data_IF_629717216691
#
_entry.id   IF_629717216691
#
_cell.length_a   1.000
_cell.length_b   1.000
_cell.length_c   1.000
_cell.angle_alpha   90.00
_cell.angle_beta   90.00
_cell.angle_gamma   90.00
#
_symmetry.space_group_name_H-M   'P 1'
#
loop_
_entity.id
_entity.type
_entity.pdbx_description
1 polymer ?
#
# COMPACT_ATOMS: atom_id res chain seq x y z
N UNK A 1 -26.79 3.68 8.15
CA UNK A 1 -26.12 3.94 7.06
C UNK A 1 -25.05 5.31 7.22
N UNK A 2 -23.67 5.28 7.19
CA UNK A 2 -22.76 6.13 7.40
C UNK A 2 -21.54 6.20 6.84
N UNK A 3 -21.17 7.14 5.79
CA UNK A 3 -20.20 7.22 4.96
C UNK A 3 -18.81 8.44 5.45
N UNK A 4 -17.80 7.64 6.26
CA UNK A 4 -16.94 8.06 6.27
C UNK A 4 -15.47 8.38 5.22
N UNK A 5 -15.70 9.56 4.52
CA UNK A 5 -14.84 9.83 3.32
C UNK A 5 -15.47 9.59 2.01
N UNK A 6 -14.71 9.76 0.92
CA UNK A 6 -13.21 10.21 1.21
C UNK A 6 -12.90 11.48 1.76
N UNK A 7 -13.49 12.50 1.55
CA UNK A 7 -13.44 13.74 2.11
C UNK A 7 -13.62 13.97 3.47
N UNK A 8 -12.71 13.41 4.27
CA UNK A 8 -13.00 13.43 5.62
C UNK A 8 -11.50 13.37 6.66
N UNK A 9 -11.11 13.96 7.68
CA UNK A 9 -10.38 13.98 8.41
C UNK A 9 -9.15 13.41 8.71
N UNK A 10 -9.89 11.90 9.03
CA UNK A 10 -9.00 10.50 9.70
C UNK A 10 -9.10 9.90 8.57
N UNK A 11 -9.39 10.32 7.29
CA UNK A 11 -9.52 9.45 6.09
C UNK A 11 -7.68 9.82 4.95
N UNK A 12 -7.73 11.07 5.02
CA UNK A 12 -6.55 11.63 4.46
C UNK A 12 -6.70 11.67 2.88
N UNK A 13 -7.93 12.10 2.88
CA UNK A 13 -8.79 12.89 1.97
C UNK A 13 -8.72 11.65 0.45
N UNK A 14 -8.72 10.34 1.16
CA UNK A 14 -8.53 9.16 0.25
C UNK A 14 -9.60 8.10 0.26
N UNK A 15 -9.88 8.35 1.79
CA UNK A 15 -10.43 6.43 2.04
C UNK A 15 -11.48 6.16 2.44
N UNK A 16 -12.42 5.85 2.15
CA UNK A 16 -14.06 5.90 2.04
C UNK A 16 -13.91 4.50 3.11
N UNK A 17 -15.18 4.45 4.41
CA UNK A 17 -15.42 3.30 4.38
C UNK A 17 -16.75 3.67 4.93
N UNK A 18 -18.25 2.61 4.77
CA UNK A 18 -19.47 2.86 4.34
C UNK A 18 -19.51 1.93 6.11
N UNK A 19 -19.92 2.24 7.17
CA UNK A 19 -20.32 1.69 8.30
C UNK A 19 -21.93 1.70 8.41
N UNK A 20 -22.38 0.83 8.64
CA UNK A 20 -23.75 0.44 9.68
C UNK A 20 -23.67 0.84 10.94
N UNK A 21 -24.14 1.34 11.79
CA UNK A 21 -24.37 1.54 13.36
C UNK A 21 -25.41 1.63 13.82
N UNK A 22 -25.40 1.21 15.04
CA UNK A 22 -26.92 1.03 15.89
C UNK A 22 -26.51 1.42 17.10
N UNK A 23 -26.56 2.79 17.48
CA UNK A 23 -26.23 3.64 18.29
C UNK A 23 -24.08 4.22 18.18
N UNK A 24 -23.50 3.40 18.94
CA UNK A 24 -22.19 3.77 18.99
C UNK A 24 -21.70 2.38 18.83
N UNK A 25 -22.63 0.99 18.84
CA UNK A 25 -22.03 0.02 18.10
C UNK A 25 -21.95 -0.16 16.65
N UNK A 26 -20.85 -0.62 16.30
CA UNK A 26 -20.68 -0.85 14.53
C UNK A 26 -21.02 -2.28 14.09
N UNK A 27 -22.32 -2.28 13.31
CA UNK A 27 -22.60 -3.44 13.28
C UNK A 27 -22.12 -4.00 11.85
N UNK A 28 -21.53 -3.37 10.89
CA UNK A 28 -20.88 -3.74 9.67
C UNK A 28 -20.22 -2.71 9.29
N UNK A 29 -18.90 -2.90 8.52
CA UNK A 29 -17.80 -1.96 7.95
C UNK A 29 -17.99 -2.53 6.77
N UNK A 30 -17.80 -1.60 5.86
CA UNK A 30 -17.30 -2.01 4.43
C UNK A 30 -16.83 -0.77 3.97
N UNK A 31 -15.23 -1.18 3.83
CA UNK A 31 -13.92 -0.58 3.12
C UNK A 31 -14.40 -0.15 1.46
N UNK A 32 -13.89 1.02 1.25
CA UNK A 32 -14.26 1.15 -0.72
C UNK A 32 -12.76 1.56 -0.82
N UNK A 33 -11.63 0.37 -1.44
CA UNK A 33 -10.18 0.73 -1.89
C UNK A 33 -10.67 0.92 -3.36
N UNK A 34 -9.36 1.54 -3.67
CA UNK A 34 -9.12 2.32 -5.52
C UNK A 34 -9.20 3.43 -5.56
N UNK A 35 -9.37 4.27 -4.42
CA UNK A 35 -8.92 5.90 -4.76
C UNK A 35 -8.13 6.49 -5.40
N UNK A 36 -6.71 5.29 -4.45
CA UNK A 36 -5.33 6.00 -4.59
C UNK A 36 -4.65 4.91 -5.78
N UNK A 37 -5.92 4.44 -6.46
CA UNK A 37 -5.43 3.26 -7.63
C UNK A 37 -4.48 4.10 -8.53
N UNK A 38 -3.23 3.50 -8.48
CA UNK A 38 -2.49 4.36 -9.56
C UNK A 38 -1.82 3.46 -10.58
N UNK A 39 -1.99 2.05 -10.70
CA UNK A 39 -1.88 1.38 -11.30
C UNK A 39 -0.36 1.22 -11.07
N UNK A 40 0.45 0.55 -10.01
CA UNK A 40 1.54 0.82 -9.82
C UNK A 40 2.41 -0.38 -10.55
N UNK A 41 1.57 -1.90 -10.67
CA UNK A 41 2.08 -2.79 -11.39
C UNK A 41 2.23 -2.78 -12.45
N UNK A 42 1.48 -2.22 -13.51
CA UNK A 42 1.79 -1.85 -14.89
C UNK A 42 2.66 -1.12 -15.01
N UNK A 43 3.16 0.34 -13.80
CA UNK A 43 4.10 1.20 -14.16
C UNK A 43 5.38 0.51 -13.83
N UNK A 44 5.50 -0.18 -13.14
CA UNK A 44 6.38 -1.59 -12.47
C UNK A 44 7.10 -2.01 -14.16
N UNK A 45 6.06 -2.77 -14.48
CA UNK A 45 6.71 -3.13 -15.89
C UNK A 45 7.63 -2.26 -16.89
N UNK A 46 7.39 -0.75 -16.83
CA UNK A 46 8.15 -0.04 -18.05
C UNK A 46 9.61 0.71 -17.19
N UNK A 47 9.70 -0.04 -15.89
CA UNK A 47 10.81 0.78 -15.71
C UNK A 47 11.91 -0.98 -14.78
N UNK A 48 13.40 -0.43 -14.54
CA UNK A 48 14.16 -1.06 -14.72
C UNK A 48 14.27 -1.26 -12.94
N UNK A 49 14.90 -2.26 -12.65
CA UNK A 49 14.20 -3.38 -11.08
C UNK A 49 14.87 -1.92 -10.39
N UNK A 50 16.33 -0.84 -10.48
CA UNK A 50 16.91 -0.07 -9.89
C UNK A 50 15.92 0.65 -9.40
N UNK A 51 15.22 1.12 -10.67
CA UNK A 51 13.92 2.66 -10.64
C UNK A 51 12.91 2.00 -9.70
N UNK A 52 12.37 0.79 -9.84
CA UNK A 52 11.36 -0.19 -8.66
C UNK A 52 11.49 0.62 -7.44
N UNK A 53 12.43 0.34 -6.87
CA UNK A 53 12.63 0.94 -5.71
C UNK A 53 12.26 1.92 -4.75
N UNK A 54 12.44 2.98 -6.12
CA UNK A 54 11.96 4.14 -5.55
C UNK A 54 10.07 4.48 -5.88
N UNK A 55 9.53 3.51 -6.54
CA UNK A 55 8.06 3.42 -6.50
C UNK A 55 7.60 2.90 -4.74
N UNK A 56 8.15 1.98 -5.06
CA UNK A 56 7.96 0.75 -3.41
C UNK A 56 8.24 1.88 -2.30
N UNK A 57 8.32 2.45 -2.13
CA UNK A 57 8.48 3.61 -0.78
C UNK A 57 6.49 4.14 -0.87
N UNK A 58 7.01 4.58 -1.97
CA UNK A 58 5.15 4.74 -1.99
C UNK A 58 4.16 3.73 -1.76
N UNK A 59 4.27 2.31 -1.72
CA UNK A 59 3.09 1.66 -1.47
C UNK A 59 2.82 1.60 -0.13
N UNK A 60 3.77 1.58 0.95
CA UNK A 60 3.41 2.03 2.29
C UNK A 60 4.11 3.10 2.51
N UNK A 61 4.36 3.83 2.72
CA UNK A 61 5.23 5.51 2.74
C UNK A 61 5.25 5.47 4.81
N UNK A 62 4.43 4.88 5.34
CA UNK A 62 4.94 4.72 6.88
C UNK A 62 6.08 3.32 7.04
N UNK A 63 6.05 2.67 6.24
CA UNK A 63 7.20 1.42 6.40
C UNK A 63 7.46 1.93 4.97
N UNK A 64 8.70 2.30 4.65
CA UNK A 64 8.97 2.33 3.31
C UNK A 64 10.59 1.41 2.85
N UNK A 65 11.43 1.64 4.20
CA UNK A 65 12.52 0.03 4.10
C UNK A 65 12.08 -0.91 4.42
N UNK A 66 11.00 -0.95 4.75
CA UNK A 66 10.16 -2.52 4.98
C UNK A 66 9.75 -3.03 3.42
N UNK A 67 9.31 -1.85 3.03
CA UNK A 67 9.04 -1.91 1.57
C UNK A 67 9.75 -2.26 0.52
N UNK A 68 11.05 -1.71 0.43
CA UNK A 68 12.01 -1.51 -0.15
C UNK A 68 12.65 -3.02 -0.21
N UNK A 69 12.75 -3.68 1.02
CA UNK A 69 13.29 -5.32 1.65
C UNK A 69 12.70 -6.18 1.20
N UNK A 70 11.05 -6.21 1.42
CA UNK A 70 10.37 -6.71 0.56
C UNK A 70 10.92 -7.06 -1.31
N UNK A 71 10.85 -6.02 -1.92
CA UNK A 71 11.43 -6.30 -3.20
C UNK A 71 12.64 -6.20 -3.51
N UNK A 72 13.61 -6.03 -2.85
CA UNK A 72 14.73 -6.44 -2.96
C UNK A 72 15.43 -8.13 -2.44
N UNK A 73 14.54 -8.71 -1.07
CA UNK A 73 14.66 -10.31 -1.04
C UNK A 73 13.74 -10.65 -2.57
N UNK A 74 12.96 -10.06 -2.94
CA UNK A 74 12.14 -10.68 -4.54
C UNK A 74 13.39 -11.00 -5.52
N UNK A 75 13.74 -9.84 -5.52
CA UNK A 75 14.96 -9.45 -6.71
C UNK A 75 15.90 -11.04 -6.46
N UNK A 76 16.41 -10.75 -5.57
CA UNK A 76 17.86 -11.60 -5.09
C UNK A 76 17.36 -12.95 -4.89
N UNK A 77 16.05 -13.60 -4.56
CA UNK A 77 15.56 -14.82 -4.68
C UNK A 77 15.14 -15.18 -6.25
N UNK A 78 15.05 -14.15 -7.29
CA UNK A 78 15.28 -14.30 -8.71
C UNK A 78 16.18 -14.93 -9.56
N UNK A 79 17.45 -13.88 -8.78
CA UNK A 79 18.70 -13.76 -9.13
C UNK A 79 19.61 -15.16 -8.69
N UNK A 80 18.90 -15.59 -7.62
CA UNK A 80 19.86 -16.94 -7.19
C UNK A 80 21.04 -16.04 -6.06
N UNK A 81 21.04 -14.73 -5.60
CA UNK A 81 21.72 -14.73 -4.88
C UNK A 81 21.74 -14.29 -3.75
N UNK A 82 22.71 -15.11 -3.00
CA UNK A 82 22.83 -14.65 -1.30
C UNK A 82 24.37 -13.61 -0.50
N UNK A 83 22.94 -12.84 0.23
CA UNK A 83 24.04 -11.81 0.77
C UNK A 83 24.32 -12.26 2.29
N UNK A 84 25.56 -11.51 2.51
CA UNK A 84 25.55 -11.35 4.20
C UNK A 84 24.87 -11.18 5.00
N UNK A 85 24.54 -11.78 5.74
CA UNK A 85 23.45 -11.10 7.48
C UNK A 85 23.50 -10.01 7.54
N UNK A 86 24.65 -9.02 7.00
CA UNK A 86 24.87 -8.24 8.24
C UNK A 86 24.19 -6.77 6.65
N UNK A 87 23.99 -7.44 5.79
CA UNK A 87 23.89 -6.38 4.72
C UNK A 87 22.48 -6.60 4.59
#
# INVERSE_FOLDING_TARGET
MVNMGPQHPSTHGVFRLVLWIDGERIVKAEPHIGYLHRGSEKLFEDEDYGQIITLFDRLDYISNLNMELALCLAVEKLMGLEIPDRA
#
